data_IF_093748491889
#
_entry.id   IF_093748491889
#
_cell.length_a   1.000
_cell.length_b   1.000
_cell.length_c   1.000
_cell.angle_alpha   90.00
_cell.angle_beta   90.00
_cell.angle_gamma   90.00
#
_symmetry.space_group_name_H-M   'P 1'
#
loop_
_entity.id
_entity.type
_entity.pdbx_description
1 polymer ?
#
# COMPACT_ATOMS: atom_id res chain seq x y z
N UNK A 1 24.88 -26.12 8.91
CA UNK A 1 24.86 -25.92 9.87
C UNK A 1 23.87 -25.34 10.96
N UNK A 2 23.45 -26.14 11.69
CA UNK A 2 22.04 -25.76 12.74
C UNK A 2 21.70 -24.66 12.83
N UNK A 3 22.52 -23.48 13.20
CA UNK A 3 22.44 -22.23 13.56
C UNK A 3 21.84 -21.27 12.17
N UNK A 4 22.54 -21.90 11.41
CA UNK A 4 22.64 -20.83 9.90
C UNK A 4 21.26 -21.18 9.77
N UNK A 5 20.48 -21.99 9.55
CA UNK A 5 19.21 -22.40 9.49
C UNK A 5 18.44 -21.93 10.01
N UNK A 6 18.55 -21.96 11.43
CA UNK A 6 17.70 -20.85 12.55
C UNK A 6 17.33 -19.55 11.84
N UNK A 7 18.91 -19.13 11.94
CA UNK A 7 18.47 -17.63 11.79
C UNK A 7 17.82 -17.68 10.41
N UNK A 8 18.00 -18.15 9.18
CA UNK A 8 17.59 -17.89 7.97
C UNK A 8 15.88 -17.67 7.77
N UNK A 9 15.91 -18.84 8.59
CA UNK A 9 14.31 -19.00 9.19
C UNK A 9 13.64 -17.94 9.58
N UNK A 10 14.51 -17.16 10.73
CA UNK A 10 13.72 -16.19 11.64
C UNK A 10 13.91 -14.81 10.46
N UNK A 11 14.64 -15.13 10.00
CA UNK A 11 14.13 -13.81 8.87
C UNK A 11 13.35 -14.18 7.81
N UNK A 12 13.22 -14.89 7.38
CA UNK A 12 11.87 -15.28 6.26
C UNK A 12 10.65 -14.82 7.34
N UNK A 13 10.41 -15.64 7.95
CA UNK A 13 9.02 -15.48 9.33
C UNK A 13 9.02 -13.88 9.59
N UNK A 14 10.40 -13.21 10.12
CA UNK A 14 10.13 -11.54 9.91
C UNK A 14 9.35 -10.98 8.99
N UNK A 15 10.16 -11.53 7.77
CA UNK A 15 9.80 -10.24 6.77
C UNK A 15 8.63 -11.18 5.91
N UNK A 16 8.19 -12.33 6.25
CA UNK A 16 6.49 -12.33 5.84
C UNK A 16 5.94 -12.14 6.80
N UNK A 17 5.79 -11.99 7.95
CA UNK A 17 5.22 -11.27 9.19
C UNK A 17 5.06 -9.72 8.43
N UNK A 18 5.92 -9.26 8.06
CA UNK A 18 6.13 -7.59 7.62
C UNK A 18 5.16 -7.79 6.88
N UNK A 19 5.22 -8.60 6.18
CA UNK A 19 4.25 -8.68 4.57
C UNK A 19 2.38 -8.41 5.33
N UNK A 20 2.04 -10.13 6.43
CA UNK A 20 0.68 -9.96 6.40
C UNK A 20 0.80 -8.91 7.39
N UNK A 21 1.25 -8.93 8.34
CA UNK A 21 0.55 -7.59 8.84
C UNK A 21 -0.09 -6.21 8.04
N UNK A 22 0.53 -5.98 7.10
CA UNK A 22 0.04 -4.73 6.20
C UNK A 22 -1.19 -5.32 5.00
N UNK A 23 -2.12 -4.34 5.30
CA UNK A 23 -2.99 -3.80 4.54
C UNK A 23 -2.41 -2.51 3.03
N UNK A 24 -2.52 -3.22 1.95
CA UNK A 24 -2.08 -2.25 0.33
C UNK A 24 -3.70 -1.86 0.04
N UNK A 25 -3.57 -0.04 0.32
CA UNK A 25 -4.20 0.86 0.18
C UNK A 25 -4.45 1.81 -1.37
N UNK A 26 -5.43 1.95 -2.05
CA UNK A 26 -5.15 2.31 -3.15
C UNK A 26 -6.44 3.86 -2.94
N UNK A 27 -6.07 4.83 -3.27
CA UNK A 27 -6.89 6.29 -3.16
C UNK A 27 -6.51 7.00 -4.00
N UNK A 28 -7.95 7.70 -4.20
CA UNK A 28 -7.96 8.72 -5.35
C UNK A 28 -7.74 9.97 -4.51
N UNK A 29 -7.12 11.26 -4.81
CA UNK A 29 -7.19 12.20 -4.06
C UNK A 29 -7.32 13.30 -5.18
N UNK A 30 -8.32 14.15 -4.70
CA UNK A 30 -8.76 15.26 -5.54
C UNK A 30 -8.23 16.34 -4.82
N UNK A 31 -7.29 17.62 -5.52
CA UNK A 31 -6.75 18.35 -5.04
C UNK A 31 -6.60 19.49 -5.84
N UNK A 32 -7.10 20.82 -5.82
CA UNK A 32 -6.91 22.08 -5.92
C UNK A 32 -7.44 21.63 -7.87
N UNK A 33 -8.14 21.33 -7.90
CA UNK A 33 -9.16 20.98 -9.51
C UNK A 33 -8.04 19.42 -10.13
N UNK A 34 -6.83 19.27 -9.44
CA UNK A 34 -5.95 17.76 -9.86
C UNK A 34 -7.11 16.82 -9.41
N UNK A 35 -6.97 15.73 -9.80
CA UNK A 35 -6.77 13.85 -9.55
C UNK A 35 -5.77 13.58 -9.64
N UNK A 36 -4.92 12.72 -8.25
CA UNK A 36 -4.08 11.84 -8.22
C UNK A 36 -4.47 10.79 -7.68
N UNK A 37 -3.59 9.64 -7.55
CA UNK A 37 -3.95 8.52 -7.05
C UNK A 37 -2.82 8.01 -6.05
N UNK A 38 -3.39 7.33 -4.99
CA UNK A 38 -1.95 6.88 -4.17
C UNK A 38 -2.20 5.89 -3.75
N UNK A 39 -0.95 4.72 -3.85
CA UNK A 39 -0.80 3.54 -3.22
C UNK A 39 -0.26 4.00 -2.27
N UNK A 40 -0.36 2.78 -1.24
CA UNK A 40 0.17 2.50 -0.17
C UNK A 40 0.05 1.46 0.91
N UNK A 41 1.43 0.91 1.86
CA UNK A 41 0.61 -0.07 2.91
C UNK A 41 0.56 0.93 4.25
N UNK A 42 -0.29 -0.18 5.24
CA UNK A 42 -0.56 0.20 6.44
C UNK A 42 -0.95 -0.77 7.22
N UNK A 43 -0.38 -0.78 8.51
CA UNK A 43 -1.06 -1.54 9.79
C UNK A 43 -2.49 -0.80 10.69
N UNK A 44 -2.36 0.69 10.46
CA UNK A 44 -3.46 1.76 10.65
C UNK A 44 -4.41 0.96 10.33
N UNK A 45 -6.00 1.41 10.85
CA UNK A 45 -6.99 2.11 10.21
C UNK A 45 -7.25 3.03 8.82
N UNK A 46 -8.21 2.58 7.92
CA UNK A 46 -8.33 3.17 6.88
C UNK A 46 -8.60 4.58 7.17
N UNK A 47 -9.20 5.27 8.28
CA UNK A 47 -9.53 6.45 9.21
C UNK A 47 -7.85 7.41 9.09
N UNK A 48 -7.35 6.48 9.79
CA UNK A 48 -6.27 7.28 11.03
C UNK A 48 -5.28 7.32 9.76
N UNK A 49 -5.23 6.00 8.67
CA UNK A 49 -4.35 6.67 7.54
C UNK A 49 -5.14 7.91 6.35
N UNK A 50 -5.80 7.72 6.48
CA UNK A 50 -6.30 8.87 5.79
C UNK A 50 -6.48 10.63 6.16
N UNK A 51 -6.12 10.83 7.77
CA UNK A 51 -6.18 11.78 8.17
C UNK A 51 -4.64 12.23 7.86
N UNK A 52 -3.96 10.49 8.43
CA UNK A 52 -2.27 10.83 7.87
C UNK A 52 -2.10 11.57 6.56
N UNK A 53 -2.33 11.27 5.86
CA UNK A 53 -1.99 11.49 4.55
C UNK A 53 -2.79 12.89 3.90
N UNK A 54 -4.00 13.49 4.66
CA UNK A 54 -4.86 14.31 4.46
C UNK A 54 -3.93 15.50 5.51
N UNK A 55 -3.12 15.35 6.48
CA UNK A 55 -2.19 16.28 6.98
C UNK A 55 -1.09 16.35 5.69
N UNK A 56 -0.11 15.62 5.86
CA UNK A 56 1.00 15.61 4.67
C UNK A 56 0.66 16.55 3.46
N UNK A 57 -0.48 16.20 3.00
CA UNK A 57 -1.06 17.01 2.06
C UNK A 57 -1.25 18.40 1.88
N UNK A 58 -1.82 19.07 2.71
CA UNK A 58 -1.77 20.03 3.24
C UNK A 58 -0.63 21.21 3.04
N UNK A 59 0.33 20.85 3.23
CA UNK A 59 1.39 21.71 2.77
C UNK A 59 1.65 21.77 1.16
N UNK A 60 0.80 21.00 0.52
CA UNK A 60 0.68 21.22 -0.89
C UNK A 60 -0.81 21.87 -1.21
N UNK A 61 -1.40 21.50 -1.05
CA UNK A 61 -2.92 21.90 -1.29
C UNK A 61 -3.57 22.15 -0.84
N UNK A 62 -4.77 23.15 -0.86
CA UNK A 62 -5.65 23.85 0.11
C UNK A 62 -7.44 23.09 0.21
N UNK A 63 -7.66 22.33 -1.03
CA UNK A 63 -8.76 21.61 -1.05
C UNK A 63 -8.50 20.19 -1.56
N UNK A 64 -8.44 19.76 -0.03
CA UNK A 64 -8.36 18.36 -0.87
C UNK A 64 -9.71 17.26 -0.38
N UNK A 65 -9.56 15.96 -1.44
CA UNK A 65 -10.77 15.14 -0.70
C UNK A 65 -9.84 14.20 -0.96
N UNK A 66 -10.09 13.07 -0.31
CA UNK A 66 -9.10 11.82 -0.31
C UNK A 66 -10.78 10.36 -0.41
N UNK A 67 -10.49 10.01 -1.18
CA UNK A 67 -11.67 8.48 -1.68
C UNK A 67 -10.81 7.38 -1.47
N UNK A 68 -11.04 6.38 -0.93
CA UNK A 68 -10.81 5.22 -1.07
C UNK A 68 -11.43 4.29 -1.54
N UNK A 69 -9.94 3.88 -3.17
CA UNK A 69 -10.85 2.75 -4.28
C UNK A 69 -10.81 1.78 -3.70
N UNK A 70 -9.77 1.09 -2.72
CA UNK A 70 -9.79 0.05 -2.54
C UNK A 70 -8.66 -0.42 -1.41
N UNK A 71 -8.90 -1.51 -0.82
CA UNK A 71 -8.10 -2.07 0.21
C UNK A 71 -8.17 -3.07 0.34
N UNK A 72 -6.80 -4.26 0.53
CA UNK A 72 -6.44 -5.61 0.40
C UNK A 72 -5.88 -5.97 1.39
N UNK A 73 -6.06 -6.19 2.67
CA UNK A 73 -5.24 -7.05 3.41
C UNK A 73 -4.63 -8.08 3.75
N UNK A 74 -3.40 -7.81 4.06
CA UNK A 74 -1.95 -9.04 3.89
C UNK A 74 -1.52 -8.63 2.69
N UNK A 75 -1.68 -7.94 1.70
CA UNK A 75 -1.03 -7.35 0.42
C UNK A 75 0.29 -6.41 0.73
N UNK A 76 0.93 -6.51 1.90
CA UNK A 76 1.84 -5.51 1.91
C UNK A 76 3.29 -6.05 1.32
N UNK A 77 2.97 -6.76 0.38
CA UNK A 77 3.86 -7.48 -0.72
C UNK A 77 3.88 -6.47 -2.10
N UNK A 78 2.80 -5.83 -2.36
CA UNK A 78 2.42 -5.31 -3.70
C UNK A 78 2.66 -4.06 -3.96
N UNK A 79 2.87 -3.13 -2.82
CA UNK A 79 3.43 -1.77 -3.10
C UNK A 79 4.48 -1.57 -3.98
N UNK A 80 5.80 -2.56 -3.84
CA UNK A 80 6.99 -1.88 -4.16
C UNK A 80 7.26 -2.35 -6.22
N UNK A 81 6.28 -3.47 -5.89
CA UNK A 81 6.08 -4.39 -7.95
C UNK A 81 5.54 -2.79 -8.09
N UNK A 82 3.72 -2.18 -7.68
CA UNK A 82 3.21 -1.24 -8.09
C UNK A 82 4.17 -0.28 -8.79
N UNK A 83 4.89 0.02 -7.73
CA UNK A 83 5.30 1.17 -7.73
C UNK A 83 6.51 0.86 -9.34
N UNK A 84 6.80 0.62 -9.40
CA UNK A 84 7.69 -0.65 -10.14
C UNK A 84 7.17 -0.58 -11.51
N UNK A 85 5.95 -1.17 -12.06
CA UNK A 85 5.39 -1.39 -12.51
C UNK A 85 4.67 0.30 -13.40
N UNK A 86 4.26 1.05 -12.48
CA UNK A 86 3.64 2.32 -12.86
C UNK A 86 4.19 3.86 -12.90
N UNK A 87 5.59 2.92 -12.78
CA UNK A 87 6.82 4.23 -12.81
C UNK A 87 6.69 5.34 -13.76
N UNK A 88 6.45 5.00 -15.00
CA UNK A 88 6.22 6.35 -15.76
C UNK A 88 5.02 7.19 -15.33
N UNK A 89 4.28 6.84 -14.65
CA UNK A 89 2.96 7.97 -14.20
C UNK A 89 2.86 8.03 -12.37
N UNK A 90 4.45 7.88 -12.24
CA UNK A 90 4.53 8.63 -10.96
C UNK A 90 4.82 10.02 -10.81
N UNK A 91 4.17 10.64 -9.74
CA UNK A 91 4.23 12.30 -9.79
C UNK A 91 4.71 12.47 -8.40
N UNK A 92 5.52 13.15 -8.51
CA UNK A 92 6.51 13.40 -6.98
C UNK A 92 6.02 14.91 -6.38
N UNK A 93 5.64 14.27 -5.47
CA UNK A 93 5.13 16.02 -4.46
C UNK A 93 6.31 16.05 -3.63
N UNK A 94 7.18 16.95 -3.80
CA UNK A 94 8.60 16.93 -2.39
C UNK A 94 9.48 15.36 -2.09
N UNK A 95 9.09 14.89 -0.90
CA UNK A 95 9.50 13.91 -0.82
C UNK A 95 8.31 12.96 -0.64
N UNK A 96 7.10 13.26 -0.75
CA UNK A 96 5.89 11.90 -1.31
C UNK A 96 6.30 11.81 -2.64
N UNK A 97 6.39 10.20 -2.82
CA UNK A 97 6.81 9.48 -3.88
C UNK A 97 5.73 8.09 -4.49
N UNK A 98 4.82 8.10 -3.85
CA UNK A 98 3.82 7.39 -3.79
C UNK A 98 2.41 7.86 -4.76
N UNK A 99 2.75 8.49 -5.40
CA UNK A 99 1.05 9.65 -6.39
C UNK A 99 1.85 9.33 -7.48
N UNK A 100 0.48 9.21 -8.17
CA UNK A 100 0.39 9.03 -9.85
C UNK A 100 -0.85 9.55 -10.45
N UNK A 101 -0.26 10.14 -11.56
CA UNK A 101 -0.88 10.56 -12.51
C UNK A 101 -1.70 10.02 -13.57
N UNK A 102 -2.85 8.79 -13.57
CA UNK A 102 -2.93 7.70 -14.63
C UNK A 102 -4.34 8.21 -15.70
N UNK A 103 -4.12 8.40 -17.07
CA UNK A 103 -4.96 8.51 -17.81
C UNK A 103 -5.67 7.98 -18.19
N UNK A 104 -5.97 6.77 -17.38
CA UNK A 104 -6.89 6.16 -17.30
C UNK A 104 -6.98 4.86 -15.87
N UNK A 105 -7.58 5.22 -14.62
CA UNK A 105 -7.70 4.55 -13.28
C UNK A 105 -8.02 3.54 -13.61
N UNK A 106 -9.17 2.84 -14.38
CA UNK A 106 -9.98 1.84 -14.34
C UNK A 106 -8.96 0.73 -15.02
N UNK A 107 -8.17 0.65 -15.25
CA UNK A 107 -6.89 -0.09 -16.18
C UNK A 107 -6.18 -0.42 -15.14
N UNK A 108 -5.79 0.36 -14.17
CA UNK A 108 -4.99 0.13 -12.90
C UNK A 108 -6.34 -0.75 -11.77
N UNK A 109 -7.29 -0.23 -11.47
CA UNK A 109 -7.93 -0.37 -10.69
C UNK A 109 -7.93 -2.14 -10.96
N UNK A 110 -8.49 -2.50 -12.40
CA UNK A 110 -8.66 -4.09 -12.66
C UNK A 110 -7.54 -5.16 -12.62
N UNK A 111 -6.05 -4.07 -12.64
CA UNK A 111 -5.14 -5.01 -12.32
C UNK A 111 -5.21 -5.37 -10.76
N UNK A 112 -5.28 -4.23 -10.15
CA UNK A 112 -5.30 -4.68 -8.45
C UNK A 112 -6.90 -5.30 -8.20
N UNK A 113 -7.93 -5.80 -9.07
CA UNK A 113 -8.87 -6.63 -8.65
C UNK A 113 -8.82 -7.70 -9.43
N UNK A 114 -7.92 -7.57 -9.92
CA UNK A 114 -7.41 -9.40 -10.36
C UNK A 114 -6.62 -10.38 -8.97
N UNK A 115 -6.08 -9.34 -8.01
CA UNK A 115 -5.75 -10.20 -7.30
C UNK A 115 -6.81 -10.79 -6.20
N UNK A 116 -6.58 -12.09 -5.96
CA UNK A 116 -7.60 -12.67 -5.02
C UNK A 116 -7.33 -12.26 -3.33
N UNK A 117 -8.37 -12.16 -2.85
CA UNK A 117 -8.42 -11.93 -1.59
C UNK A 117 -7.06 -12.83 -0.68
N UNK A 118 -6.38 -12.22 -0.04
CA UNK A 118 -5.23 -12.96 0.56
C UNK A 118 -6.33 -13.57 2.01
N UNK A 119 -6.35 -14.97 1.70
CA UNK A 119 -6.52 -15.73 3.38
C UNK A 119 -5.09 -16.08 3.88
N UNK A 120 -5.59 -16.28 4.61
CA UNK A 120 -4.35 -16.61 6.04
C UNK A 120 -4.37 -18.04 6.03
N UNK A 121 -3.61 -19.09 5.94
CA UNK A 121 -3.37 -20.29 6.48
C UNK A 121 -2.98 -20.18 7.89
N UNK A 122 -3.18 -20.98 8.57
CA UNK A 122 -3.03 -21.78 9.91
C UNK A 122 -1.82 -20.78 10.79
N UNK A 123 -0.52 -21.43 9.42
CA UNK A 123 0.77 -21.23 10.32
C UNK A 123 0.93 -19.53 10.28
N UNK A 124 0.38 -19.05 8.90
CA UNK A 124 0.41 -17.66 8.76
C UNK A 124 -0.36 -16.82 9.87
N UNK A 125 -1.49 -17.31 10.16
CA UNK A 125 -1.93 -16.65 11.05
C UNK A 125 -1.06 -16.88 13.06
N UNK A 126 -0.60 -17.96 13.15
CA UNK A 126 0.16 -18.01 14.06
C UNK A 126 1.50 -17.18 13.82
N UNK A 127 1.92 -16.88 12.92
CA UNK A 127 3.09 -15.89 12.49
C UNK A 127 3.05 -14.24 13.09
N UNK A 128 1.82 -14.29 12.82
CA UNK A 128 1.40 -12.64 12.94
C UNK A 128 0.72 -11.96 14.57
N UNK A 129 0.34 -13.49 15.25
CA UNK A 129 -0.30 -13.40 16.40
C UNK A 129 0.86 -13.26 17.62
N UNK A 130 1.73 -13.46 16.85
CA UNK A 130 3.20 -13.68 18.12
C UNK A 130 3.75 -12.12 17.53
#
# INVERSE_FOLDING_TARGET
>A
NIQDYQADLRIYETQLRRILVNSLYFLEVKANGETLYKIGITQRTTDERISEIHQDLKTHYTNITINLLGFWEHRGNVELYFKHRYREFNYRLGKLTEYFKFPDVKLVLNDLYRMEQKVLSEAELELISD
#
